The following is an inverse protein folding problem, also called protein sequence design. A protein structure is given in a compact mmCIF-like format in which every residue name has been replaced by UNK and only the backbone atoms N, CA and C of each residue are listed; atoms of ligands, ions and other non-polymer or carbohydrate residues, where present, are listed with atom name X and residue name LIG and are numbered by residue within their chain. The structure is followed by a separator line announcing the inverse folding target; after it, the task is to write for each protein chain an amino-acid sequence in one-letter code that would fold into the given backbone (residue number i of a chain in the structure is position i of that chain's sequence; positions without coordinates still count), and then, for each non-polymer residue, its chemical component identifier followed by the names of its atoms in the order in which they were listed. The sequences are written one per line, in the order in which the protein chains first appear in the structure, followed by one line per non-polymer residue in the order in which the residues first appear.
data_IF_841746767897
#
_entry.id   IF_841746767897
#
_cell.length_a   1.000
_cell.length_b   1.000
_cell.length_c   1.000
_cell.angle_alpha   90.00
_cell.angle_beta   90.00
_cell.angle_gamma   90.00
#
_symmetry.space_group_name_H-M   'P 1'
#
loop_
_entity.id
_entity.type
_entity.pdbx_description
1 polymer ?
#
# COMPACT_ATOMS: atom_id res chain seq x y z
N UNK A 1 12.67 -2.40 -14.53
CA UNK A 1 11.75 -1.75 -14.11
C UNK A 1 12.02 -2.47 -12.23
N UNK A 2 11.91 -1.36 -11.31
CA UNK A 2 11.59 -1.56 -9.95
C UNK A 2 10.23 -1.35 -9.44
N UNK A 3 9.84 -2.05 -9.02
CA UNK A 3 8.57 -2.11 -7.58
C UNK A 3 8.74 -1.87 -6.55
N UNK A 4 8.05 -1.38 -5.25
CA UNK A 4 8.08 -1.27 -4.31
C UNK A 4 6.78 -1.46 -3.38
N UNK A 5 6.40 -2.24 -2.28
CA UNK A 5 5.47 -2.22 -1.38
C UNK A 5 5.63 -1.56 -0.28
N UNK A 6 4.98 -1.13 0.04
CA UNK A 6 4.94 -0.35 2.13
C UNK A 6 3.72 -1.59 2.76
N UNK A 7 4.28 -2.36 3.39
CA UNK A 7 3.43 -3.03 4.38
C UNK A 7 3.70 -3.28 5.89
N UNK A 8 3.05 -4.34 6.41
CA UNK A 8 3.62 -4.50 8.11
C UNK A 8 3.48 -6.11 7.78
N UNK A 9 4.29 -6.38 8.45
CA UNK A 9 3.78 -8.02 9.18
C UNK A 9 2.62 -8.96 9.07
N UNK A 10 1.58 -8.38 9.40
CA UNK A 10 0.33 -9.09 9.28
C UNK A 10 -0.39 -9.22 8.32
N UNK A 11 -0.70 -10.71 8.08
CA UNK A 11 -1.23 -10.88 6.74
C UNK A 11 -2.41 -10.83 6.70
N UNK A 12 -2.80 -10.51 5.54
CA UNK A 12 -4.29 -10.12 4.81
C UNK A 12 -5.18 -11.24 4.92
N UNK A 13 -6.30 -11.35 5.04
CA UNK A 13 -7.02 -12.71 5.03
C UNK A 13 -7.65 -12.91 3.71
N UNK A 14 -7.88 -11.94 3.13
CA UNK A 14 -8.15 -12.13 1.48
C UNK A 14 -7.03 -12.60 0.78
N UNK A 15 -6.39 -12.06 0.71
CA UNK A 15 -5.11 -11.96 0.09
C UNK A 15 -4.12 -12.67 0.20
N UNK A 16 -4.20 -13.18 1.20
CA UNK A 16 -2.76 -14.34 2.18
C UNK A 16 -1.20 -13.17 2.24
N UNK A 17 -1.33 -11.97 2.07
CA UNK A 17 -0.07 -11.64 1.85
C UNK A 17 -0.18 -10.10 3.28
N UNK A 18 1.25 -9.83 3.21
CA UNK A 18 1.20 -8.50 4.24
C UNK A 18 0.35 -7.81 4.11
N UNK A 19 -0.32 -6.81 4.91
CA UNK A 19 -1.25 -6.07 4.74
C UNK A 19 -0.73 -4.39 4.53
N UNK A 20 -1.16 -4.07 3.20
CA UNK A 20 -0.21 -2.04 2.73
C UNK A 20 -0.76 -1.70 4.14
N UNK A 21 -0.46 -0.68 3.87
CA UNK A 21 0.13 0.49 4.22
C UNK A 21 -1.44 1.39 4.25
N UNK A 22 -2.65 1.46 3.26
CA UNK A 22 -3.53 2.12 3.27
C UNK A 22 -4.63 1.30 4.44
N UNK A 23 -4.45 0.16 3.82
CA UNK A 23 -5.42 -0.86 4.50
C UNK A 23 -5.42 -1.07 5.96
N UNK A 24 -3.75 -0.27 6.52
CA UNK A 24 -3.59 -0.58 7.77
C UNK A 24 -4.25 0.91 8.78
N UNK A 25 -3.59 1.86 7.85
CA UNK A 25 -4.68 2.87 8.78
C UNK A 25 -5.34 3.00 8.63
N UNK A 26 -6.32 2.60 7.44
CA UNK A 26 -7.53 2.72 7.11
C UNK A 26 -8.23 1.68 8.38
N UNK A 27 -7.89 0.93 8.90
CA UNK A 27 -8.07 -0.16 10.18
C UNK A 27 -7.81 0.51 11.31
N UNK A 28 -7.65 1.68 11.97
CA UNK A 28 -6.91 2.71 12.79
C UNK A 28 -8.07 3.62 12.81
N UNK A 29 -8.76 4.00 11.68
CA UNK A 29 -10.07 4.54 11.80
C UNK A 29 -10.97 3.50 11.80
N UNK A 30 -11.26 2.99 11.60
CA UNK A 30 -12.22 2.14 11.82
C UNK A 30 -12.36 1.22 13.60
N UNK A 31 -11.21 0.97 13.89
CA UNK A 31 -11.35 0.54 15.48
C UNK A 31 -11.67 2.09 16.49
N UNK A 32 -11.23 3.38 15.64
CA UNK A 32 -11.59 4.48 16.52
C UNK A 32 -10.38 4.87 17.30
N UNK A 33 -8.90 4.13 16.71
CA UNK A 33 -7.71 4.23 17.43
C UNK A 33 -7.10 5.95 17.27
N UNK A 34 -7.69 6.27 15.87
CA UNK A 34 -6.94 7.50 15.87
C UNK A 34 -7.74 8.71 16.58
N UNK A 35 -6.90 9.90 16.93
CA UNK A 35 -8.01 11.28 17.62
C UNK A 35 -8.69 11.52 16.29
N UNK A 36 -10.16 12.82 16.91
CA UNK A 36 -10.46 13.49 15.89
C UNK A 36 -9.71 13.96 14.77
N UNK A 37 -8.89 14.67 15.12
CA UNK A 37 -7.47 15.27 14.33
C UNK A 37 -7.17 14.45 13.46
N UNK A 38 -6.72 13.57 13.68
CA UNK A 38 -5.89 12.81 12.83
C UNK A 38 -6.81 12.03 12.01
N UNK A 39 -8.20 12.12 12.56
CA UNK A 39 -9.27 11.04 11.41
C UNK A 39 -9.37 12.15 10.58
N UNK A 40 -9.68 13.37 11.04
CA UNK A 40 -9.26 14.68 9.91
C UNK A 40 -8.53 14.38 8.93
N UNK A 41 -7.30 14.57 9.61
CA UNK A 41 -6.42 14.49 8.22
C UNK A 41 -6.24 13.45 7.29
N UNK A 42 -6.74 12.01 8.09
CA UNK A 42 -6.77 10.57 7.44
C UNK A 42 -8.10 11.36 6.35
N UNK A 43 -9.06 11.87 6.56
CA UNK A 43 -9.89 11.75 5.54
C UNK A 43 -9.60 12.67 4.23
N UNK A 44 -8.59 13.73 4.81
CA UNK A 44 -7.44 14.62 3.79
C UNK A 44 -7.21 14.10 2.93
N UNK A 45 -6.29 13.09 3.48
CA UNK A 45 -5.33 12.31 2.51
C UNK A 45 -5.74 11.13 1.42
N UNK A 46 -6.89 10.93 2.30
CA UNK A 46 -7.38 9.91 1.46
C UNK A 46 -7.83 10.53 0.32
N UNK A 47 -8.65 11.89 0.16
CA UNK A 47 -9.26 12.70 -0.65
C UNK A 47 -8.03 13.01 -1.89
N UNK A 48 -7.19 13.17 -1.28
CA UNK A 48 -5.83 13.43 -2.22
C UNK A 48 -5.46 12.48 -3.21
N UNK A 49 -5.63 11.03 -2.06
CA UNK A 49 -5.26 9.51 -2.93
C UNK A 49 -6.50 8.95 -3.81
N UNK A 50 -7.70 9.40 -3.99
CA UNK A 50 -8.56 9.50 -4.94
C UNK A 50 -8.79 10.09 -5.83
N UNK A 51 -7.97 10.92 -5.69
CA UNK A 51 -7.67 12.56 -6.98
C UNK A 51 -6.61 11.80 -7.78
N UNK A 52 -5.60 11.30 -7.23
CA UNK A 52 -4.33 11.44 -7.73
C UNK A 52 -3.66 9.60 -8.46
N UNK A 53 -4.53 9.05 -7.37
CA UNK A 53 -3.58 7.35 -7.48
C UNK A 53 -5.59 7.07 -8.59
N UNK A 54 -5.13 6.36 -9.32
CA UNK A 54 -5.84 5.60 -10.19
C UNK A 54 -6.30 4.27 -9.07
N UNK A 55 -7.74 3.97 -9.27
CA UNK A 55 -7.68 2.75 -8.61
C UNK A 55 -8.40 1.66 -9.53
N UNK A 56 -7.80 0.42 -9.88
CA UNK A 56 -8.11 -0.79 -10.07
C UNK A 56 -9.42 -1.14 -10.62
N UNK A 57 -10.16 -1.26 -11.55
CA UNK A 57 -11.69 -1.58 -11.19
C UNK A 57 -12.05 -2.75 -10.55
N UNK A 58 -11.17 -3.93 -10.32
CA UNK A 58 -11.86 -4.97 -9.48
C UNK A 58 -11.73 -4.60 -8.27
N UNK A 59 -11.37 -3.48 -7.87
CA UNK A 59 -11.41 -3.45 -6.18
C UNK A 59 -12.86 -2.83 -5.74
N UNK A 60 -14.00 -2.44 -7.01
CA UNK A 60 -15.32 -1.83 -6.63
C UNK A 60 -15.68 -3.33 -6.36
N UNK A 61 -15.44 -4.58 -6.58
CA UNK A 61 -16.23 -5.62 -6.32
C UNK A 61 -15.62 -6.50 -5.60
N UNK A 62 -14.80 -6.19 -4.79
CA UNK A 62 -14.12 -6.87 -3.80
C UNK A 62 -12.88 -7.73 -4.02
N UNK A 63 -12.35 -7.30 -5.08
CA UNK A 63 -10.92 -7.96 -5.38
C UNK A 63 -11.24 -9.58 -5.54
N UNK A 64 -12.36 -10.11 -6.48
CA UNK A 64 -12.27 -11.26 -6.58
C UNK A 64 -11.40 -12.18 -6.85
N UNK A 65 -9.97 -11.71 -7.31
CA UNK A 65 -8.72 -12.33 -7.93
C UNK A 65 -7.56 -12.41 -6.82
N UNK A 66 -8.20 -11.53 -6.17
CA UNK A 66 -7.12 -11.05 -4.56
C UNK A 66 -5.78 -10.62 -5.48
N UNK A 67 -5.68 -9.84 -6.37
CA UNK A 67 -4.81 -9.21 -6.73
C UNK A 67 -4.15 -8.18 -5.42
N UNK A 68 -2.70 -8.03 -5.62
CA UNK A 68 -1.86 -7.06 -4.91
C UNK A 68 -1.60 -5.95 -5.53
N UNK A 69 -1.11 -4.82 -5.11
CA UNK A 69 -0.85 -3.55 -5.07
C UNK A 69 0.89 -3.43 -5.14
N UNK A 70 1.65 -3.23 -6.20
CA UNK A 70 2.48 -2.80 -5.95
C UNK A 70 3.14 -1.14 -7.16
N UNK A 71 3.84 -0.27 -5.93
CA UNK A 71 4.18 0.63 -6.88
C UNK A 71 5.06 0.58 -7.88
N UNK A 72 5.30 1.76 -8.69
CA UNK A 72 6.16 1.65 -10.11
C UNK A 72 7.37 2.68 -8.92
N UNK A 73 8.70 2.36 -9.22
CA UNK A 73 9.99 3.03 -9.16
C UNK A 73 10.32 4.04 -9.81
N UNK A 74 9.41 5.02 -10.17
CA UNK A 74 9.41 6.20 -11.21
C UNK A 74 8.70 7.22 -10.61
N UNK A 75 9.28 8.43 -11.14
CA UNK A 75 9.06 9.62 -10.70
C UNK A 75 7.72 9.99 -9.81
N UNK A 76 6.28 9.32 -10.69
CA UNK A 76 5.15 9.22 -10.06
C UNK A 76 5.22 8.11 -9.20
N UNK A 77 5.40 7.15 -8.95
CA UNK A 77 5.60 6.34 -7.54
C UNK A 77 6.26 6.76 -6.72
N UNK A 78 7.40 7.62 -7.09
CA UNK A 78 8.19 8.32 -5.68
C UNK A 78 7.18 9.72 -5.53
N UNK A 79 6.54 10.50 -5.89
CA UNK A 79 5.34 11.33 -5.85
C UNK A 79 4.67 10.71 -4.55
N UNK A 80 4.15 9.16 -4.68
CA UNK A 80 3.19 8.51 -4.03
C UNK A 80 4.01 8.48 -2.69
N UNK A 81 5.11 7.60 -2.59
CA UNK A 81 5.83 7.46 -1.50
C UNK A 81 6.12 8.33 -0.48
N UNK A 82 6.53 9.89 -1.28
CA UNK A 82 6.53 11.16 -0.49
C UNK A 82 5.46 11.45 0.14
N UNK A 83 3.92 11.66 -0.94
CA UNK A 83 2.94 11.77 0.12
C UNK A 83 2.26 10.73 1.25
N UNK A 84 2.86 9.48 1.57
CA UNK A 84 2.45 8.51 2.76
C UNK A 84 3.05 8.98 3.71
N UNK A 85 3.63 10.15 4.16
CA UNK A 85 3.87 10.60 5.19
C UNK A 85 3.36 10.29 7.02
N UNK A 86 1.75 10.97 6.32
CA UNK A 86 1.41 10.97 7.10
C UNK A 86 0.57 9.37 7.92
N UNK A 87 0.64 8.70 7.02
CA UNK A 87 0.51 7.30 7.18
C UNK A 87 1.50 6.39 7.76
N UNK A 88 2.46 7.07 7.52
CA UNK A 88 3.98 6.33 8.30
C UNK A 88 4.17 7.01 9.29
N UNK A 89 3.58 8.17 9.51
CA UNK A 89 3.12 8.76 11.22
C UNK A 89 2.65 7.90 11.90
N UNK A 90 0.90 7.55 11.25
CA UNK A 90 0.47 7.30 11.95
C UNK A 90 0.98 5.68 12.38
N UNK A 91 1.16 4.87 11.56
CA UNK A 91 2.22 3.54 12.10
C UNK A 91 2.89 3.87 13.06
N UNK A 92 3.72 4.39 13.13
CA UNK A 92 4.73 4.69 13.99
C UNK A 92 4.15 5.10 15.22
N UNK A 93 3.68 6.28 15.34
CA UNK A 93 2.63 6.84 17.11
C UNK A 93 1.57 5.65 17.37
N UNK A 94 1.49 4.26 16.69
CA UNK A 94 0.87 3.31 17.65
C UNK A 94 0.95 1.82 17.27
N UNK A 95 2.75 1.96 16.71
CA UNK A 95 3.63 1.11 17.30
C UNK A 95 3.51 0.14 16.22
N UNK A 96 2.81 0.36 14.63
CA UNK A 96 2.95 -0.23 13.61
C UNK A 96 4.14 -0.05 12.97
N UNK A 97 5.03 -1.80 12.93
CA UNK A 97 6.60 -1.65 12.28
C UNK A 97 6.10 -1.97 10.56
N UNK A 98 6.53 -0.58 10.07
CA UNK A 98 5.97 -0.87 8.36
C UNK A 98 7.83 -1.46 7.57
N UNK A 99 7.13 -2.16 7.01
CA UNK A 99 8.06 -2.43 5.72
C UNK A 99 8.13 -2.18 4.65
N UNK A 100 9.65 -1.97 3.53
CA UNK A 100 9.50 -1.84 2.47
C UNK A 100 10.02 -2.80 1.75
N UNK A 101 9.59 -3.32 0.59
CA UNK A 101 9.78 -4.81 -0.10
C UNK A 101 9.90 -4.01 -1.88
N UNK A 102 11.28 -4.44 -2.02
CA UNK A 102 11.61 -4.04 -3.08
C UNK A 102 11.99 -5.22 -4.26
N UNK A 103 11.75 -5.28 -5.46
CA UNK A 103 12.22 -6.14 -6.55
C UNK A 103 12.52 -5.66 -7.60
N UNK A 104 12.96 -6.32 -8.48
CA UNK A 104 13.17 -5.69 -10.06
C UNK A 104 13.04 -6.88 -10.99
N UNK A 105 11.90 -7.19 -10.36
CA UNK A 105 10.92 -8.97 -11.13
C UNK A 105 9.97 -8.70 -11.06
N UNK A 106 8.97 -9.19 -11.92
CA UNK A 106 7.23 -8.86 -11.73
C UNK A 106 7.35 -9.84 -10.75
N UNK A 107 6.06 -9.56 -9.82
CA UNK A 107 6.02 -10.27 -8.52
C UNK A 107 4.74 -10.85 -8.26
N UNK A 108 4.06 -11.56 -9.73
CA UNK A 108 3.12 -12.19 -10.26
C UNK A 108 2.89 -11.95 -11.39
N UNK A 109 1.66 -12.42 -11.94
CA UNK A 109 1.03 -11.97 -13.31
C UNK A 109 -0.02 -10.85 -13.18
N UNK A 110 0.45 -9.93 -14.11
CA UNK A 110 -0.02 -8.53 -14.29
C UNK A 110 -1.49 -8.25 -14.73
N UNK A 111 -2.21 -8.23 -13.97
CA UNK A 111 -3.46 -7.67 -14.08
C UNK A 111 -4.51 -6.60 -14.41
N UNK A 112 -3.23 -5.49 -14.11
CA UNK A 112 -3.64 -4.14 -14.50
C UNK A 112 -2.56 -3.43 -14.52
N UNK A 113 -2.19 -1.82 -15.05
CA UNK A 113 -1.47 -1.23 -14.94
C UNK A 113 -1.62 -0.02 -15.50
N UNK A 114 -0.84 1.16 -14.68
CA UNK A 114 -1.04 2.49 -15.08
C UNK A 114 0.44 2.99 -14.61
N UNK A 115 0.40 4.35 -14.16
CA UNK A 115 1.59 4.92 -14.46
C UNK A 115 2.46 5.32 -12.89
N UNK A 116 1.24 4.61 -12.01
CA UNK A 116 1.86 4.43 -10.84
C UNK A 116 2.16 3.16 -10.23
N UNK A 117 1.34 2.02 -10.67
CA UNK A 117 1.08 0.86 -9.90
C UNK A 117 0.85 -0.08 -10.99
N UNK A 118 0.98 -1.38 -10.84
CA UNK A 118 0.43 -2.37 -11.00
C UNK A 118 -0.38 -3.53 -10.18
N UNK A 119 -1.01 -4.01 -10.74
CA UNK A 119 -1.75 -4.93 -9.92
C UNK A 119 -1.47 -6.71 -10.30
N UNK A 120 -1.24 -7.74 -9.12
CA UNK A 120 -0.98 -8.68 -9.96
C UNK A 120 -1.61 -10.01 -8.89
N UNK A 121 -1.23 -11.14 -9.68
CA UNK A 121 -2.35 -12.07 -8.94
C UNK A 121 -0.96 -13.36 -8.57
N UNK A 122 -1.33 -14.63 -8.68
CA UNK A 122 -0.29 -16.10 -8.33
C UNK A 122 1.04 -15.01 -7.91
N UNK A 123 1.14 -14.70 -6.70
CA UNK A 123 2.80 -14.25 -6.30
C UNK A 123 3.58 -15.35 -6.59
N UNK A 124 4.67 -14.88 -7.65
CA UNK A 124 5.56 -15.63 -8.17
C UNK A 124 6.83 -15.72 -7.30
N UNK A 125 7.57 -16.91 -6.83
CA UNK A 125 9.25 -16.82 -6.46
C UNK A 125 10.23 -15.81 -6.81
N UNK A 126 10.04 -15.34 -6.28
CA UNK A 126 10.64 -13.62 -6.63
C UNK A 126 11.79 -13.10 -5.49
N UNK A 127 12.96 -12.36 -6.03
CA UNK A 127 13.68 -11.77 -5.37
C UNK A 127 13.17 -10.53 -4.38
N UNK A 128 13.66 -10.70 -3.69
CA UNK A 128 12.60 -9.38 -2.65
C UNK A 128 13.40 -8.79 -1.29
N UNK A 129 14.19 -7.33 -1.81
CA UNK A 129 14.75 -6.68 -0.89
C UNK A 129 13.87 -6.25 -0.05
N UNK A 130 13.81 -6.79 1.58
CA UNK A 130 12.92 -5.99 2.22
C UNK A 130 13.31 -4.84 3.60
N UNK A 131 13.32 -4.16 3.68
CA UNK A 131 14.03 -3.00 4.65
C UNK A 131 13.01 -2.45 5.54
N UNK A 132 12.97 -2.26 6.61
CA UNK A 132 12.34 -1.63 7.88
C UNK A 132 12.25 -0.16 7.43
N UNK A 133 11.50 0.37 7.67
CA UNK A 133 10.92 2.22 7.52
C UNK A 133 11.30 2.82 8.41
N UNK A 134 11.95 3.92 8.84
CA UNK A 134 12.44 4.30 9.94
C UNK A 134 12.10 5.88 9.77
N UNK A 135 11.18 6.27 8.98
CA UNK A 135 10.14 7.57 9.40
C UNK A 135 9.64 7.61 10.18
#
# INVERSE_FOLDING_TARGET
MKYFRVHTSDVAWLTKQPRGIFTTVGKLVDSKTLTEEETAEYWKQREYFERVLPVPPFYKDGNPDHAITWFKDTPQGQDIWNQLTFYRQMCKKYGITLYKSETTTLPGQVIYEDDFQIAVINPSNYQVLVSTVKD
#
